data_IF_746171285028
#
_entry.id   IF_746171285028
#
_cell.length_a   1.000
_cell.length_b   1.000
_cell.length_c   1.000
_cell.angle_alpha   90.00
_cell.angle_beta   90.00
_cell.angle_gamma   90.00
#
_symmetry.space_group_name_H-M   'P 1'
#
loop_
_entity.id
_entity.type
_entity.pdbx_description
1 polymer ?
#
# COMPACT_ATOMS: atom_id res chain seq x y z
N UNK A 1 4.99 3.98 4.39
CA UNK A 1 3.57 3.85 4.07
C UNK A 1 3.18 4.92 3.26
N UNK A 2 2.31 4.77 2.38
CA UNK A 2 1.48 5.57 1.61
C UNK A 2 0.03 5.65 1.92
N UNK A 3 -0.96 6.50 2.08
CA UNK A 3 -2.40 6.30 1.96
C UNK A 3 -3.29 7.52 0.52
N UNK A 4 -3.87 6.69 0.36
CA UNK A 4 -4.70 7.42 -0.82
C UNK A 4 -6.27 7.83 -0.64
N UNK A 5 -6.43 9.50 0.19
CA UNK A 5 -7.56 9.91 0.49
C UNK A 5 -8.81 10.07 -0.22
N UNK A 6 -8.75 9.98 -1.53
CA UNK A 6 -9.68 10.48 -2.31
C UNK A 6 -10.12 9.26 -3.23
N UNK A 7 -9.39 8.14 -3.30
CA UNK A 7 -9.38 6.80 -4.02
C UNK A 7 -9.28 5.60 -3.86
N UNK A 8 -9.86 4.38 -4.27
CA UNK A 8 -9.11 3.15 -4.06
C UNK A 8 -7.98 3.27 -4.94
N UNK A 9 -6.87 2.07 -5.12
CA UNK A 9 -5.91 1.82 -5.90
C UNK A 9 -5.79 0.21 -6.21
N UNK A 10 -5.57 0.27 -6.93
CA UNK A 10 -5.68 -1.69 -7.29
C UNK A 10 -4.33 -1.84 -7.88
N UNK A 11 -3.95 -3.45 -7.43
CA UNK A 11 -3.03 -4.19 -7.68
C UNK A 11 -3.10 -5.60 -8.93
N UNK A 12 -2.65 -5.92 -9.73
CA UNK A 12 -2.53 -6.81 -10.41
C UNK A 12 -1.28 -7.75 -10.34
N UNK A 13 -0.81 -8.80 -9.88
CA UNK A 13 0.41 -9.33 -10.78
C UNK A 13 0.43 -9.66 -12.21
N UNK A 14 0.93 -9.14 -12.68
CA UNK A 14 1.58 -9.81 -14.19
C UNK A 14 1.79 -11.23 -14.66
N UNK A 15 3.25 -11.60 -13.89
CA UNK A 15 3.81 -12.68 -14.12
C UNK A 15 3.29 -13.50 -12.72
N UNK A 16 2.09 -13.60 -12.02
CA UNK A 16 1.31 -14.55 -11.45
C UNK A 16 2.34 -14.93 -10.61
N UNK A 17 3.24 -14.44 -9.79
CA UNK A 17 4.43 -14.91 -8.58
C UNK A 17 3.71 -14.19 -7.08
N UNK A 18 3.96 -15.07 -6.42
CA UNK A 18 3.14 -14.86 -5.17
C UNK A 18 4.12 -13.50 -4.45
N UNK A 19 3.42 -12.46 -3.51
CA UNK A 19 3.44 -11.07 -3.33
C UNK A 19 3.01 -10.62 -1.93
N UNK A 20 3.56 -9.77 -1.00
CA UNK A 20 3.22 -9.43 0.11
C UNK A 20 2.62 -8.11 0.09
N UNK A 21 1.55 -7.77 0.98
CA UNK A 21 0.72 -6.23 1.62
C UNK A 21 0.85 -6.35 2.65
N UNK A 22 1.23 -4.92 3.36
CA UNK A 22 1.24 -4.31 4.42
C UNK A 22 0.47 -3.27 4.44
N UNK A 23 -0.41 -3.33 5.37
CA UNK A 23 -1.48 -2.73 5.75
C UNK A 23 -1.60 -2.10 6.97
N UNK A 24 -2.10 -0.68 7.28
CA UNK A 24 -2.53 -0.26 8.43
C UNK A 24 -3.94 0.58 8.51
N UNK A 25 -4.56 0.87 9.76
CA UNK A 25 -5.49 1.86 9.96
C UNK A 25 -5.21 3.55 9.92
N UNK A 26 -6.23 4.25 9.55
CA UNK A 26 -5.60 5.65 9.82
C UNK A 26 -5.86 5.84 10.76
N UNK A 27 -5.23 6.81 11.49
CA UNK A 27 -5.10 7.73 12.46
C UNK A 27 -5.08 9.02 12.87
N UNK A 28 -5.71 9.59 13.04
CA UNK A 28 -5.29 11.18 11.85
C UNK A 28 -4.90 11.60 11.44
N UNK A 29 -4.75 11.15 10.25
CA UNK A 29 -3.77 11.65 9.12
C UNK A 29 -2.36 11.09 9.21
N UNK A 30 -2.26 9.71 9.82
CA UNK A 30 -1.43 9.07 9.92
C UNK A 30 -0.98 7.21 10.47
N UNK A 31 -0.38 6.57 10.00
CA UNK A 31 -0.63 5.01 10.31
C UNK A 31 -0.59 4.84 11.40
N UNK A 32 -2.18 4.50 12.04
CA UNK A 32 -1.82 3.07 13.30
C UNK A 32 -0.72 2.13 13.24
N UNK A 33 0.31 2.05 13.86
CA UNK A 33 1.25 1.14 13.73
C UNK A 33 1.05 0.15 14.66
N UNK A 34 0.10 0.11 15.70
CA UNK A 34 -0.59 -1.28 16.13
C UNK A 34 -1.50 -1.76 15.57
N UNK A 35 -2.19 -0.82 14.13
CA UNK A 35 -2.94 -2.08 13.65
C UNK A 35 -2.40 -2.39 12.21
N UNK A 36 -0.88 -2.62 12.36
CA UNK A 36 -0.27 -3.24 11.17
C UNK A 36 -0.23 -4.49 10.94
N UNK A 37 -1.11 -4.84 9.62
CA UNK A 37 -1.08 -6.33 9.29
C UNK A 37 -0.08 -6.73 7.66
N UNK A 38 0.18 -8.01 7.81
CA UNK A 38 0.88 -8.37 6.89
C UNK A 38 0.24 -9.80 6.39
N UNK A 39 0.24 -9.26 4.72
CA UNK A 39 -0.73 -11.03 4.42
C UNK A 39 0.16 -11.41 2.94
N UNK A 40 -0.07 -12.27 2.57
CA UNK A 40 0.83 -13.20 1.85
C UNK A 40 -0.22 -13.31 0.17
N UNK A 41 -0.23 -12.61 -0.64
CA UNK A 41 -1.04 -12.85 -1.80
C UNK A 41 -0.64 -13.66 -2.34
N UNK A 42 -1.75 -14.49 -2.93
CA UNK A 42 -1.08 -15.15 -4.62
C UNK A 42 -0.93 -14.45 -5.76
N UNK A 43 0.04 -15.48 -6.25
CA UNK A 43 0.09 -14.25 -7.47
C UNK A 43 -1.05 -14.17 -8.37
N UNK A 44 -2.43 -15.21 -8.67
CA UNK A 44 -3.48 -14.83 -9.21
C UNK A 44 -3.80 -14.00 -8.63
N UNK A 45 -3.63 -13.46 -7.51
CA UNK A 45 -5.04 -12.63 -6.74
C UNK A 45 -4.48 -11.11 -6.89
N UNK A 46 -5.29 -10.06 -7.37
CA UNK A 46 -5.72 -9.01 -7.20
C UNK A 46 -5.65 -8.41 -5.58
N UNK A 47 -5.22 -7.02 -5.33
CA UNK A 47 -5.99 -6.34 -4.13
C UNK A 47 -6.05 -5.07 -4.94
N UNK A 48 -6.98 -4.99 -4.34
CA UNK A 48 -7.21 -3.10 -3.98
C UNK A 48 -7.77 -2.38 -2.60
N UNK A 49 -6.73 -1.67 -2.42
CA UNK A 49 -6.29 -0.58 -1.27
C UNK A 49 -7.90 0.48 -1.26
N UNK A 50 -8.48 0.29 -0.54
CA UNK A 50 -9.59 1.25 -0.18
C UNK A 50 -9.34 2.62 0.26
N UNK A 51 -9.59 3.48 0.13
CA UNK A 51 -9.30 5.03 0.42
C UNK A 51 -8.74 5.00 2.02
N UNK A 52 -8.04 5.96 2.40
CA UNK A 52 -7.62 5.93 3.31
C UNK A 52 -7.24 4.83 3.96
N UNK A 53 -6.45 3.67 3.33
CA UNK A 53 -5.76 2.54 3.66
C UNK A 53 -4.19 2.82 3.70
N UNK A 54 -3.55 2.63 4.95
CA UNK A 54 -2.35 2.94 4.76
C UNK A 54 -1.52 1.63 4.20
N UNK A 55 -0.72 1.43 3.00
CA UNK A 55 -0.16 0.64 2.78
C UNK A 55 1.38 0.66 2.16
N UNK A 56 2.35 -0.25 2.03
CA UNK A 56 3.53 -0.11 1.76
C UNK A 56 3.56 -0.64 0.38
N UNK A 57 3.91 0.72 -0.71
CA UNK A 57 3.38 0.57 -2.15
C UNK A 57 3.98 -0.70 -3.01
N UNK A 58 5.08 -1.52 -2.64
CA UNK A 58 4.91 -2.89 -3.32
C UNK A 58 6.28 -3.55 -2.43
N UNK A 59 5.80 -4.84 -1.82
CA UNK A 59 6.19 -5.71 -1.33
C UNK A 59 6.85 -7.01 -2.38
N UNK A 60 7.82 -7.48 -2.70
CA UNK A 60 8.26 -8.41 -3.55
C UNK A 60 9.04 -9.37 -3.07
N UNK A 61 8.99 -10.29 -3.31
CA UNK A 61 10.43 -11.36 -2.92
C UNK A 61 10.94 -11.50 -4.11
N UNK A 62 10.10 -11.45 -5.12
CA UNK A 62 10.82 -11.57 -6.45
C UNK A 62 10.09 -10.57 -7.14
N UNK A 63 11.01 -9.67 -8.19
CA UNK A 63 10.54 -8.85 -9.35
C UNK A 63 9.79 -9.33 -10.22
N UNK A 64 8.49 -8.39 -10.17
CA UNK A 64 7.63 -8.74 -11.44
C UNK A 64 6.92 -7.13 -11.65
N UNK A 65 6.18 -7.27 -12.31
CA UNK A 65 5.33 -6.17 -13.08
C UNK A 65 4.23 -6.42 -12.55
N UNK A 66 3.28 -5.01 -12.22
CA UNK A 66 2.15 -5.42 -11.53
C UNK A 66 1.17 -3.77 -12.72
N UNK A 67 -0.23 -4.72 -13.40
CA UNK A 67 -1.17 -3.59 -13.38
C UNK A 67 -1.69 -3.07 -12.43
N UNK A 68 -1.42 -1.39 -12.24
CA UNK A 68 -1.92 -0.42 -11.36
C UNK A 68 -3.10 0.12 -11.85
N UNK A 69 -4.30 0.34 -10.97
CA UNK A 69 -5.31 0.78 -11.49
C UNK A 69 -5.69 1.85 -10.51
N UNK A 70 -5.11 3.24 -10.97
CA UNK A 70 -5.79 4.11 -9.69
C UNK A 70 -6.28 5.43 -10.72
N UNK A 71 -6.81 6.23 -9.65
CA UNK A 71 -7.35 8.00 -9.80
C UNK A 71 -6.65 8.72 -11.04
N UNK A 72 -7.00 9.06 -11.72
CA UNK A 72 -6.44 9.70 -12.67
C UNK A 72 -6.77 11.07 -12.97
N UNK A 73 -6.31 12.20 -12.82
CA UNK A 73 -6.69 13.63 -12.15
C UNK A 73 -5.12 14.46 -12.64
N UNK A 74 -5.62 15.77 -12.64
CA UNK A 74 -4.91 16.57 -12.65
C UNK A 74 -3.53 16.75 -11.34
N UNK A 75 -1.82 17.07 -12.19
CA UNK A 75 -1.26 17.09 -11.56
C UNK A 75 -1.19 17.69 -9.82
N UNK A 76 -2.03 18.83 -9.14
CA UNK A 76 -2.82 19.42 -7.73
C UNK A 76 -3.53 18.11 -7.52
N UNK A 77 -4.54 17.66 -8.04
CA UNK A 77 -5.44 16.68 -7.29
C UNK A 77 -4.47 15.61 -7.52
N UNK A 78 -3.31 15.20 -7.93
CA UNK A 78 -2.84 13.81 -7.35
C UNK A 78 -1.87 14.03 -6.13
N UNK A 79 -1.99 15.08 -5.94
CA UNK A 79 -0.66 15.67 -4.72
C UNK A 79 -1.98 15.55 -3.73
N UNK A 80 -2.87 15.67 -3.72
CA UNK A 80 -4.47 16.03 -2.62
C UNK A 80 -4.77 14.23 -2.51
N UNK A 81 -4.81 13.50 -3.28
CA UNK A 81 -4.74 12.17 -2.90
C UNK A 81 -3.28 11.18 -2.77
N UNK A 82 -2.51 11.80 -2.08
CA UNK A 82 -1.04 11.46 -1.86
C UNK A 82 -1.06 11.24 -0.11
N UNK A 83 -0.84 11.13 0.54
CA UNK A 83 -0.11 11.11 1.98
C UNK A 83 1.18 9.97 2.12
N UNK A 84 2.11 10.41 2.62
CA UNK A 84 3.26 9.42 3.05
C UNK A 84 4.05 9.61 4.15
N UNK A 85 4.12 8.80 4.93
CA UNK A 85 4.82 8.08 5.96
C UNK A 85 6.21 7.62 5.80
N UNK A 86 6.76 8.28 6.85
CA UNK A 86 8.28 7.53 6.66
C UNK A 86 8.67 7.05 8.16
N UNK A 87 9.27 5.61 8.85
CA UNK A 87 9.67 5.42 9.80
C UNK A 87 10.02 6.14 10.47
N UNK A 88 10.00 6.16 11.62
CA UNK A 88 10.97 6.85 12.20
C UNK A 88 11.95 5.73 12.79
N UNK A 89 13.46 6.04 13.38
CA UNK A 89 13.92 5.18 14.23
C UNK A 89 13.38 4.56 15.49
N UNK A 90 12.16 5.50 16.41
CA UNK A 90 11.97 4.69 16.89
C UNK A 90 10.93 4.08 17.09
N UNK A 91 10.42 3.86 16.07
CA UNK A 91 8.90 3.25 15.55
C UNK A 91 8.85 1.29 15.85
N UNK A 92 7.78 0.81 15.73
CA UNK A 92 8.08 0.02 16.22
C UNK A 92 8.66 -0.91 14.56
N UNK A 93 9.48 -1.65 14.76
CA UNK A 93 10.08 -2.78 13.86
C UNK A 93 9.58 -3.73 13.21
N UNK A 94 9.36 -3.90 12.02
CA UNK A 94 7.99 -5.11 11.62
C UNK A 94 9.05 -5.73 10.44
N UNK A 95 8.79 -7.18 10.76
CA UNK A 95 9.80 -7.81 10.39
C UNK A 95 8.80 -9.50 9.28
N UNK A 96 9.16 -9.18 8.05
CA UNK A 96 8.24 -10.33 7.15
C UNK A 96 9.25 -10.91 6.65
N UNK A 97 8.49 -12.63 7.25
CA UNK A 97 8.94 -13.61 7.27
C UNK A 97 8.53 -14.62 5.55
#
# INVERSE_FOLDING_TARGET
MEMHPLASQAFMPIQKIDWQVVVANDNDGSPDLSSIKCFDVPGDVGINYNPKVWHCPLLVNTAQDFLVVDRSSALDENRENLREYFFQSNDKKIYIE
#
